data_IF_315378067810
#
_entry.id   IF_315378067810
#
_cell.length_a   1.000
_cell.length_b   1.000
_cell.length_c   1.000
_cell.angle_alpha   90.00
_cell.angle_beta   90.00
_cell.angle_gamma   90.00
#
_symmetry.space_group_name_H-M   'P 1'
#
loop_
_entity.id
_entity.type
_entity.pdbx_description
1 polymer ?
#
# COMPACT_ATOMS: atom_id res chain seq x y z
N UNK A 1 -10.96 -2.82 23.54
CA UNK A 1 -10.05 -4.26 24.02
C UNK A 1 -8.75 -3.58 24.45
N UNK A 2 -8.37 -2.69 24.54
CA UNK A 2 -6.68 -1.95 24.89
C UNK A 2 -7.15 -1.93 26.43
N UNK A 3 -8.37 -1.50 26.85
CA UNK A 3 -8.87 -1.12 28.00
C UNK A 3 -8.75 -2.26 29.39
N UNK A 4 -9.19 -3.48 28.38
CA UNK A 4 -9.59 -4.63 29.11
C UNK A 4 -8.16 -5.42 29.54
N UNK A 5 -7.53 -4.97 28.63
CA UNK A 5 -6.72 -5.95 28.63
C UNK A 5 -5.29 -5.44 29.69
N UNK A 6 -5.60 -3.74 30.06
CA UNK A 6 -4.90 -3.38 30.92
C UNK A 6 -5.64 -3.35 32.26
N UNK A 7 -6.40 -3.77 32.75
CA UNK A 7 -7.75 -4.33 33.41
C UNK A 7 -7.28 -5.38 34.50
N UNK A 8 -7.13 -6.70 33.10
CA UNK A 8 -6.55 -7.91 33.45
C UNK A 8 -4.83 -7.50 33.63
N UNK A 9 -3.99 -6.69 34.21
CA UNK A 9 -2.80 -6.31 34.29
C UNK A 9 -1.84 -6.73 33.03
N UNK A 10 -2.70 -6.97 31.63
CA UNK A 10 -1.49 -7.06 30.66
C UNK A 10 -0.83 -5.93 30.22
N UNK A 11 0.27 -5.41 30.26
CA UNK A 11 0.89 -4.07 29.75
C UNK A 11 1.65 -3.93 28.43
N UNK A 12 2.50 -5.19 28.46
CA UNK A 12 3.26 -5.29 27.25
C UNK A 12 3.07 -6.75 26.39
N UNK A 13 3.99 -7.19 25.40
CA UNK A 13 3.70 -7.97 24.81
C UNK A 13 3.73 -9.46 25.50
N UNK A 14 4.78 -8.98 26.66
CA UNK A 14 5.43 -10.31 27.62
C UNK A 14 4.62 -10.70 27.85
N UNK A 15 3.69 -10.16 28.68
CA UNK A 15 2.32 -10.74 29.74
C UNK A 15 1.44 -11.67 28.98
N UNK A 16 1.18 -10.63 27.94
CA UNK A 16 0.25 -11.16 26.67
C UNK A 16 0.72 -12.39 26.37
N UNK A 17 1.93 -12.87 26.42
CA UNK A 17 2.47 -14.57 25.71
C UNK A 17 2.23 -14.98 26.98
N UNK A 18 2.61 -14.68 28.36
CA UNK A 18 2.78 -15.39 29.62
C UNK A 18 1.12 -15.51 29.87
N UNK A 19 0.05 -14.60 29.79
CA UNK A 19 -1.11 -15.44 29.92
C UNK A 19 -1.89 -16.06 28.96
N UNK A 20 -1.32 -16.59 28.05
CA UNK A 20 -1.30 -17.64 27.05
C UNK A 20 -3.08 -17.64 26.51
N UNK A 21 -2.98 -17.83 24.83
CA UNK A 21 -4.15 -17.67 24.46
C UNK A 21 -5.31 -18.51 24.82
N UNK A 22 -5.81 -19.73 25.69
CA UNK A 22 -6.61 -19.99 26.52
C UNK A 22 -7.76 -18.70 27.71
N UNK A 23 -6.66 -17.76 28.13
CA UNK A 23 -6.92 -17.18 28.94
C UNK A 23 -7.79 -15.54 28.19
N UNK A 24 -6.51 -15.33 27.67
CA UNK A 24 -6.79 -14.44 26.58
C UNK A 24 -7.71 -14.39 25.77
N UNK A 25 -8.24 -15.28 25.32
CA UNK A 25 -9.59 -16.04 24.71
C UNK A 25 -10.57 -15.32 25.59
N UNK A 26 -10.89 -15.60 26.77
CA UNK A 26 -11.77 -15.65 28.01
C UNK A 26 -12.08 -13.77 27.96
N UNK A 27 -11.41 -13.18 27.78
CA UNK A 27 -11.22 -11.44 28.34
C UNK A 27 -12.20 -11.03 27.45
N UNK A 28 -13.07 -10.26 28.35
CA UNK A 28 -14.42 -9.86 27.55
C UNK A 28 -14.01 -8.30 27.32
N UNK A 29 -14.14 -7.33 26.26
CA UNK A 29 -14.38 -5.95 26.20
C UNK A 29 -15.70 -5.34 25.58
N UNK A 30 -16.10 -3.84 25.76
CA UNK A 30 -16.97 -3.23 25.59
C UNK A 30 -16.68 -2.88 23.59
N UNK A 31 -17.24 -2.89 23.09
CA UNK A 31 -17.38 -2.40 21.67
C UNK A 31 -18.88 -1.85 21.56
N UNK A 32 -18.72 -0.84 21.61
CA UNK A 32 -19.40 0.01 21.32
C UNK A 32 -20.92 -0.09 22.76
N UNK A 33 -21.68 -0.34 22.25
CA UNK A 33 -23.16 -0.62 23.84
C UNK A 33 -22.63 -2.35 24.02
N UNK A 34 -22.00 -2.97 23.52
CA UNK A 34 -22.23 -4.42 23.12
C UNK A 34 -20.91 -4.97 24.10
N UNK A 35 -20.65 -6.04 24.82
CA UNK A 35 -19.93 -7.06 25.76
C UNK A 35 -19.22 -8.27 24.84
N UNK A 36 -18.44 -7.82 24.10
CA UNK A 36 -17.45 -9.26 23.54
C UNK A 36 -16.26 -9.46 24.12
N UNK A 37 -16.60 -11.12 23.56
CA UNK A 37 -14.92 -11.63 24.03
C UNK A 37 -14.44 -11.91 22.91
N UNK A 38 -12.86 -12.29 23.40
CA UNK A 38 -11.97 -11.52 22.68
C UNK A 38 -11.82 -13.26 21.40
N UNK A 39 -12.35 -14.34 22.38
CA UNK A 39 -12.43 -15.31 21.03
C UNK A 39 -11.16 -16.23 21.12
N UNK A 40 -11.33 -17.45 20.75
CA UNK A 40 -10.30 -18.59 20.67
C UNK A 40 -9.05 -17.80 19.32
N UNK A 41 -9.64 -17.92 18.11
CA UNK A 41 -9.04 -17.38 16.90
C UNK A 41 -8.16 -16.02 17.16
N UNK A 42 -8.81 -14.83 17.46
CA UNK A 42 -8.35 -13.75 17.69
C UNK A 42 -7.78 -13.82 18.99
N UNK A 43 -7.15 -14.70 19.71
CA UNK A 43 -6.53 -15.09 20.97
C UNK A 43 -5.34 -15.17 20.35
N UNK A 44 -5.21 -16.39 19.21
CA UNK A 44 -4.32 -17.06 18.72
C UNK A 44 -3.62 -16.20 17.74
N UNK A 45 -4.01 -15.39 17.24
CA UNK A 45 -3.41 -14.35 16.14
C UNK A 45 -2.77 -13.49 17.22
N UNK A 46 -3.50 -13.00 17.93
CA UNK A 46 -2.78 -12.00 19.01
C UNK A 46 -1.40 -12.51 19.84
N UNK A 47 -1.24 -13.94 20.20
CA UNK A 47 -0.50 -14.69 20.55
C UNK A 47 1.12 -14.45 19.56
N UNK A 48 0.31 -15.03 18.48
CA UNK A 48 1.66 -15.24 17.38
C UNK A 48 2.18 -13.70 16.80
N UNK A 49 1.21 -12.37 16.91
CA UNK A 49 2.17 -11.05 16.61
C UNK A 49 2.60 -10.68 17.63
N UNK A 50 2.34 -11.15 19.34
CA UNK A 50 2.85 -10.59 19.98
C UNK A 50 4.61 -11.86 20.39
N UNK A 51 4.67 -13.14 19.80
CA UNK A 51 6.02 -13.77 19.82
C UNK A 51 6.92 -12.91 18.71
N UNK A 52 5.82 -12.71 17.78
CA UNK A 52 7.32 -11.90 16.63
C UNK A 52 7.16 -10.70 16.75
N UNK A 53 6.98 -10.12 17.39
CA UNK A 53 7.45 -8.62 18.23
C UNK A 53 8.64 -8.40 19.32
N UNK A 54 8.23 -9.82 20.23
CA UNK A 54 9.10 -10.01 21.09
C UNK A 54 10.72 -10.37 20.13
N UNK A 55 10.60 -11.64 19.26
CA UNK A 55 11.61 -12.11 18.94
C UNK A 55 12.44 -11.14 17.65
N UNK A 56 11.50 -10.47 16.92
CA UNK A 56 12.01 -9.30 15.89
C UNK A 56 11.88 -10.38 15.13
N UNK A 57 11.31 -11.28 14.72
CA UNK A 57 11.19 -12.81 13.61
C UNK A 57 9.81 -12.78 12.81
N UNK A 58 10.07 -12.60 11.71
CA UNK A 58 8.50 -13.72 10.93
C UNK A 58 8.26 -14.92 11.39
N UNK A 59 6.87 -15.54 11.34
CA UNK A 59 5.87 -16.60 11.17
C UNK A 59 5.36 -16.71 9.74
N UNK A 60 6.03 -17.27 8.95
CA UNK A 60 5.28 -18.06 7.70
C UNK A 60 4.24 -18.81 8.13
N UNK A 61 2.83 -18.44 7.78
CA UNK A 61 1.39 -19.44 8.03
C UNK A 61 1.21 -20.16 6.95
N UNK A 62 1.70 -19.76 5.59
CA UNK A 62 1.42 -20.69 4.42
C UNK A 62 2.26 -20.51 3.70
N UNK A 63 2.69 -20.81 2.32
CA UNK A 63 3.41 -20.16 0.84
C UNK A 63 2.66 -18.91 0.58
N UNK A 64 3.64 -18.41 0.39
CA UNK A 64 2.68 -16.46 -0.50
C UNK A 64 2.10 -16.93 -1.76
N UNK A 65 1.07 -16.41 -1.69
CA UNK A 65 0.14 -16.51 -2.84
C UNK A 65 0.61 -15.51 -3.82
N UNK A 66 1.64 -15.68 -5.01
CA UNK A 66 1.98 -14.67 -6.22
C UNK A 66 0.79 -14.41 -7.11
N UNK A 67 1.34 -13.46 -7.91
CA UNK A 67 0.37 -13.00 -8.94
C UNK A 67 0.28 -14.33 -9.84
N UNK A 68 -1.12 -14.29 -10.42
CA UNK A 68 -1.69 -15.88 -11.29
C UNK A 68 -1.06 -15.53 -12.13
N UNK A 69 0.09 -16.89 -12.72
CA UNK A 69 0.74 -17.59 -13.10
C UNK A 69 2.10 -17.42 -13.25
N UNK A 70 2.41 -16.27 -11.72
CA UNK A 70 3.67 -15.75 -11.53
C UNK A 70 4.56 -17.07 -10.68
N UNK A 71 5.47 -17.46 -11.04
CA UNK A 71 6.76 -18.02 -10.02
C UNK A 71 7.79 -17.39 -9.21
N UNK A 72 8.40 -17.86 -8.09
CA UNK A 72 9.63 -17.07 -7.93
C UNK A 72 10.33 -16.42 -8.99
N UNK A 73 10.36 -15.45 -9.17
CA UNK A 73 11.70 -14.85 -9.81
C UNK A 73 10.83 -13.89 -11.67
N UNK A 74 9.59 -14.36 -11.44
CA UNK A 74 9.44 -14.67 -12.76
C UNK A 74 8.91 -12.73 -12.87
N UNK A 75 9.25 -12.51 -14.50
CA UNK A 75 9.44 -10.41 -14.75
C UNK A 75 8.56 -11.01 -16.14
N UNK A 76 8.11 -9.79 -16.80
CA UNK A 76 8.48 -8.54 -15.95
C UNK A 76 6.90 -8.14 -14.80
N UNK A 77 7.24 -6.84 -13.98
CA UNK A 77 5.95 -6.56 -13.66
C UNK A 77 5.75 -5.07 -13.12
N UNK A 78 4.68 -4.89 -13.40
CA UNK A 78 4.66 -3.56 -12.56
C UNK A 78 4.40 -3.14 -11.43
N UNK A 79 5.39 -1.96 -10.72
CA UNK A 79 4.60 -1.90 -9.59
C UNK A 79 3.80 -0.36 -9.76
N UNK A 80 2.57 -0.35 -9.04
CA UNK A 80 1.42 0.83 -9.25
C UNK A 80 1.32 1.25 -7.93
N UNK A 81 1.17 2.79 -7.46
CA UNK A 81 1.06 3.33 -6.39
C UNK A 81 0.38 5.02 -7.08
N UNK A 82 -0.75 5.52 -5.94
CA UNK A 82 -1.04 6.74 -6.14
C UNK A 82 -1.08 7.70 -4.89
N UNK A 83 -0.95 9.04 -5.59
CA UNK A 83 -1.19 10.13 -4.74
C UNK A 83 -2.77 10.79 -5.18
N UNK A 84 -3.39 10.75 -3.87
CA UNK A 84 -4.45 11.55 -3.79
C UNK A 84 -4.97 12.58 -2.45
N UNK A 85 -6.20 13.72 -2.88
CA UNK A 85 -6.66 13.87 -2.33
C UNK A 85 -7.96 12.80 -1.34
N UNK A 86 -7.85 12.95 0.21
CA UNK A 86 -8.63 12.28 0.69
C UNK A 86 -9.34 13.30 2.15
N UNK A 87 -9.61 14.44 1.51
CA UNK A 87 -9.51 15.62 2.17
C UNK A 87 -10.74 16.44 1.12
N UNK A 88 -11.77 15.90 0.94
CA UNK A 88 -13.16 16.91 0.16
C UNK A 88 -13.33 18.21 0.96
N UNK A 89 -12.93 18.84 1.99
CA UNK A 89 -13.08 19.94 2.83
C UNK A 89 -12.23 20.55 2.11
N UNK A 90 -10.65 20.16 1.46
CA UNK A 90 -9.92 20.88 0.93
C UNK A 90 -9.84 21.71 -0.44
N UNK A 91 -11.10 20.90 -1.01
CA UNK A 91 -11.74 21.35 -2.52
C UNK A 91 -10.74 22.05 -2.98
N UNK A 92 -9.78 20.51 -3.26
CA UNK A 92 -8.06 20.72 -4.28
C UNK A 92 -8.74 20.39 -6.20
N UNK A 93 -9.98 19.93 -6.39
CA UNK A 93 -10.73 19.80 -7.28
C UNK A 93 -10.52 18.33 -8.66
N UNK A 94 -8.83 17.88 -8.12
CA UNK A 94 -8.27 16.70 -8.38
C UNK A 94 -7.90 15.90 -7.26
N UNK A 95 -9.21 14.64 -7.38
CA UNK A 95 -9.08 13.70 -6.72
C UNK A 95 -7.98 12.75 -6.68
N UNK A 96 -7.32 12.41 -7.99
CA UNK A 96 -5.64 12.21 -7.98
C UNK A 96 -5.13 12.51 -9.22
N UNK A 97 -3.72 13.20 -8.36
CA UNK A 97 -2.84 14.01 -8.56
C UNK A 97 -1.65 13.19 -9.76
N UNK A 98 -1.29 12.17 -9.04
CA UNK A 98 0.09 11.43 -9.42
C UNK A 98 -0.22 9.89 -9.29
N UNK A 99 -0.42 9.77 -10.71
CA UNK A 99 -0.24 8.25 -11.20
C UNK A 99 1.23 7.69 -11.18
N UNK A 100 1.56 6.86 -10.17
CA UNK A 100 3.16 6.28 -10.15
C UNK A 100 3.11 4.87 -10.56
N UNK A 101 3.83 4.61 -11.59
CA UNK A 101 3.75 3.15 -12.33
C UNK A 101 5.78 2.87 -12.38
N UNK A 102 5.93 2.02 -12.25
CA UNK A 102 7.51 1.18 -12.45
C UNK A 102 7.78 0.22 -12.79
N UNK A 103 7.91 0.01 -14.10
CA UNK A 103 8.02 -1.38 -14.63
C UNK A 103 9.34 -2.05 -14.53
N UNK A 104 9.64 -3.50 -13.56
CA UNK A 104 10.50 -3.74 -13.77
C UNK A 104 10.98 -5.16 -14.55
N UNK A 105 11.82 -5.63 -15.57
CA UNK A 105 12.15 -6.68 -15.90
C UNK A 105 13.27 -6.89 -15.75
N UNK A 106 14.11 -8.16 -15.94
CA UNK A 106 14.91 -8.89 -15.40
C UNK A 106 15.77 -8.49 -13.89
N UNK A 107 14.81 -8.15 -13.11
CA UNK A 107 15.25 -8.10 -11.74
C UNK A 107 15.62 -6.40 -11.70
N UNK A 108 15.47 -5.35 -12.83
CA UNK A 108 15.79 -3.55 -13.06
C UNK A 108 15.00 -2.87 -13.17
N UNK A 109 14.95 -1.96 -12.74
CA UNK A 109 13.95 -1.03 -13.34
C UNK A 109 14.29 -0.74 -14.98
N UNK A 110 13.16 -1.02 -15.34
CA UNK A 110 13.67 -1.05 -16.84
C UNK A 110 12.56 0.69 -17.15
N UNK A 111 11.59 1.08 -16.40
CA UNK A 111 11.48 2.77 -16.39
C UNK A 111 10.30 2.81 -15.73
N UNK A 112 9.87 4.18 -15.25
CA UNK A 112 9.38 5.05 -14.16
C UNK A 112 8.64 5.77 -14.80
N UNK A 113 7.10 5.58 -14.86
CA UNK A 113 6.48 7.26 -15.14
C UNK A 113 5.54 7.84 -14.06
N UNK A 114 5.64 8.80 -13.57
CA UNK A 114 5.09 9.42 -13.02
C UNK A 114 3.43 10.34 -13.96
N UNK A 115 2.54 10.00 -13.93
CA UNK A 115 1.75 10.90 -14.77
C UNK A 115 0.90 11.68 -13.54
N UNK A 116 1.40 12.96 -14.02
CA UNK A 116 0.33 14.48 -12.89
C UNK A 116 -0.96 14.77 -13.41
N UNK A 117 -1.49 14.19 -13.39
CA UNK A 117 -2.98 15.10 -13.51
C UNK A 117 -2.98 16.52 -12.89
N UNK A 118 -3.35 17.72 -14.48
CA UNK A 118 -3.16 18.66 -14.16
C UNK A 118 -4.13 19.42 -13.17
N UNK A 119 -3.80 20.88 -12.52
CA UNK A 119 -5.31 20.95 -11.45
C UNK A 119 -5.98 21.81 -11.78
N UNK A 120 -7.49 21.52 -11.70
CA UNK A 120 -8.74 22.12 -12.23
C UNK A 120 -9.64 20.85 -12.43
N UNK A 121 -10.58 21.04 -12.74
CA UNK A 121 -12.08 20.61 -13.20
C UNK A 121 -11.82 19.38 -14.25
N UNK A 122 -11.14 19.71 -15.20
CA UNK A 122 -10.98 18.39 -16.04
C UNK A 122 -9.30 17.26 -15.78
N UNK A 123 -8.76 17.77 -14.54
CA UNK A 123 -7.69 17.22 -14.26
C UNK A 123 -7.60 15.96 -13.76
N UNK A 124 -8.60 15.52 -13.32
CA UNK A 124 -8.64 14.14 -13.35
C UNK A 124 -8.97 13.50 -14.34
N UNK A 125 -10.16 13.12 -15.34
CA UNK A 125 -10.30 13.03 -16.52
C UNK A 125 -8.33 12.85 -17.15
N UNK A 126 -7.78 14.55 -17.56
CA UNK A 126 -6.88 13.98 -18.26
C UNK A 126 -5.94 12.91 -17.47
N UNK A 127 -5.31 13.02 -16.43
CA UNK A 127 -4.46 12.04 -15.97
C UNK A 127 -4.50 11.19 -15.84
N UNK A 128 -6.29 10.65 -15.95
CA UNK A 128 -6.66 9.16 -16.20
C UNK A 128 -6.98 8.81 -17.94
N UNK A 129 -6.72 9.49 -18.75
CA UNK A 129 -6.05 9.14 -20.16
C UNK A 129 -4.94 8.97 -19.99
N UNK A 130 -4.61 9.57 -20.00
CA UNK A 130 -2.67 9.39 -19.95
C UNK A 130 -2.39 8.38 -19.02
N UNK A 131 -2.95 7.60 -17.81
CA UNK A 131 -2.48 6.39 -16.95
C UNK A 131 -2.88 5.34 -18.06
N UNK A 132 -4.32 5.49 -18.98
CA UNK A 132 -4.44 4.14 -19.44
C UNK A 132 -3.84 4.12 -21.20
N UNK A 133 -3.43 5.78 -21.37
CA UNK A 133 -2.51 5.50 -22.63
C UNK A 133 -1.25 4.73 -22.28
N UNK A 134 -0.64 5.29 -21.03
CA UNK A 134 1.11 4.37 -20.57
C UNK A 134 0.62 3.05 -20.47
N UNK A 135 -0.17 2.56 -19.43
CA UNK A 135 -0.35 1.48 -18.97
C UNK A 135 -0.93 0.50 -20.67
N UNK A 136 -1.53 1.13 -21.71
CA UNK A 136 -1.68 0.33 -23.13
C UNK A 136 -0.52 0.12 -23.68
N UNK A 137 0.36 1.04 -23.36
CA UNK A 137 2.07 1.01 -24.05
C UNK A 137 2.90 0.08 -23.34
N UNK A 138 2.19 -0.44 -21.75
CA UNK A 138 3.29 -0.94 -21.02
C UNK A 138 2.47 -2.80 -21.29
N UNK A 139 1.66 -2.86 -21.32
CA UNK A 139 0.51 -4.34 -21.96
C UNK A 139 1.05 -4.53 -23.43
N UNK A 140 1.02 -3.36 -24.16
CA UNK A 140 1.36 -3.65 -26.13
C UNK A 140 2.81 -4.76 -25.94
N UNK A 141 3.79 -3.98 -25.28
CA UNK A 141 5.06 -4.24 -24.80
C UNK A 141 5.03 -5.98 -23.74
N UNK A 142 4.88 -5.73 -23.06
CA UNK A 142 4.80 -7.11 -22.58
C UNK A 142 3.81 -8.11 -22.27
N UNK A 143 2.76 -7.56 -22.57
CA UNK A 143 1.78 -7.85 -22.30
C UNK A 143 0.57 -8.68 -21.19
N UNK A 144 0.01 -9.15 -20.54
CA UNK A 144 -0.91 -9.44 -19.53
C UNK A 144 0.13 -9.70 -18.13
N UNK A 145 0.59 -8.52 -17.95
CA UNK A 145 1.80 -8.88 -16.72
C UNK A 145 1.23 -8.14 -15.39
N UNK A 146 0.96 -8.77 -14.07
CA UNK A 146 1.07 -8.62 -12.98
C UNK A 146 1.01 -7.10 -12.58
N UNK A 147 0.37 -6.31 -12.15
CA UNK A 147 0.20 -4.81 -11.31
C UNK A 147 0.37 -5.18 -9.85
N UNK A 148 1.78 -4.95 -9.12
CA UNK A 148 1.68 -5.21 -7.94
C UNK A 148 1.11 -3.72 -7.44
N UNK A 149 0.45 -3.68 -5.98
CA UNK A 149 -0.48 -1.99 -5.54
C UNK A 149 -0.27 -2.94 -3.82
N UNK A 150 0.03 -2.20 -3.33
CA UNK A 150 -0.01 -2.01 -1.78
C UNK A 150 -1.61 -1.81 -1.26
N UNK A 151 -2.45 -2.59 -1.23
CA UNK A 151 -3.63 -2.36 -0.13
C UNK A 151 -4.76 -2.53 -1.23
N UNK A 152 -5.84 -1.79 -0.74
CA UNK A 152 -7.06 -1.64 -1.44
C UNK A 152 -7.20 0.06 -2.35
N UNK A 153 -6.44 0.64 -2.11
CA UNK A 153 -6.79 1.73 -2.39
C UNK A 153 -6.67 1.99 -3.88
N UNK A 154 -6.15 1.85 -4.24
CA UNK A 154 -5.44 1.94 -5.86
C UNK A 154 -6.78 1.25 -7.20
N UNK A 155 -7.07 0.03 -6.22
CA UNK A 155 -8.24 -0.65 -6.96
C UNK A 155 -9.22 0.35 -7.01
N UNK A 156 -9.62 0.57 -5.67
CA UNK A 156 -10.92 1.31 -5.78
C UNK A 156 -10.86 2.67 -6.55
N UNK A 157 -9.89 3.90 -6.66
CA UNK A 157 -9.93 4.47 -7.54
C UNK A 157 -9.74 4.22 -8.83
N UNK A 158 -9.16 3.19 -9.37
CA UNK A 158 -9.03 2.24 -11.14
C UNK A 158 -10.49 2.49 -11.12
N UNK A 159 -11.51 1.72 -10.02
CA UNK A 159 -12.95 1.24 -10.61
C UNK A 159 -13.80 2.52 -10.88
N UNK A 160 -13.37 3.41 -9.58
CA UNK A 160 -13.97 5.03 -9.87
C UNK A 160 -13.74 5.50 -10.87
N UNK A 161 -12.73 5.53 -11.21
CA UNK A 161 -12.37 6.15 -12.55
C UNK A 161 -12.87 5.78 -13.77
N UNK A 162 -13.08 4.61 -14.02
CA UNK A 162 -13.92 3.42 -14.92
C UNK A 162 -15.17 3.71 -15.00
N UNK A 163 -15.83 4.17 -13.57
CA UNK A 163 -17.36 4.64 -13.80
C UNK A 163 -17.13 6.28 -14.35
N UNK A 164 -16.66 7.18 -13.66
CA UNK A 164 -16.34 8.56 -13.94
C UNK A 164 -16.27 8.87 -15.10
N UNK A 165 -15.26 8.27 -15.85
CA UNK A 165 -14.26 8.83 -17.07
C UNK A 165 -14.48 7.85 -18.44
N UNK A 166 -14.95 6.42 -17.60
CA UNK A 166 -14.90 5.73 -19.00
C UNK A 166 -13.52 4.89 -18.99
N UNK A 167 -13.72 4.08 -19.80
CA UNK A 167 -12.68 2.83 -19.83
C UNK A 167 -12.59 2.91 -21.47
N UNK A 168 -11.58 3.69 -22.01
CA UNK A 168 -11.37 3.85 -23.27
C UNK A 168 -10.33 2.42 -23.62
N UNK A 169 -11.00 1.42 -24.96
CA UNK A 169 -10.16 0.06 -25.37
C UNK A 169 -10.15 -0.65 -23.93
N UNK A 170 -10.93 -0.47 -23.02
CA UNK A 170 -10.69 -1.48 -21.82
C UNK A 170 -9.56 -1.38 -20.85
N UNK A 171 -8.84 -0.55 -20.88
CA UNK A 171 -7.51 -1.10 -20.54
C UNK A 171 -7.39 -0.87 -19.18
N UNK A 172 -8.82 -0.31 -18.60
CA UNK A 172 -8.91 0.26 -17.01
C UNK A 172 -9.34 -1.45 -16.27
N UNK A 173 -10.06 -1.70 -17.40
CA UNK A 173 -10.96 -2.88 -17.05
C UNK A 173 -9.61 -4.46 -17.08
N UNK A 174 -8.76 -4.33 -17.91
CA UNK A 174 -7.38 -5.23 -18.22
C UNK A 174 -6.25 -4.63 -17.10
N UNK A 175 -6.47 -3.57 -16.17
CA UNK A 175 -5.31 -2.92 -14.75
C UNK A 175 -6.43 -4.02 -13.87
N UNK A 176 -7.54 -3.92 -13.86
CA UNK A 176 -7.74 -4.18 -12.69
C UNK A 176 -7.79 -5.80 -12.46
N UNK A 177 -8.20 -6.68 -13.64
CA UNK A 177 -7.90 -8.34 -14.32
C UNK A 177 -6.25 -8.33 -13.77
N UNK A 178 -5.48 -7.38 -13.66
CA UNK A 178 -4.18 -8.09 -13.77
C UNK A 178 -3.34 -7.27 -12.33
N UNK A 179 -4.05 -6.69 -11.51
CA UNK A 179 -3.93 -6.24 -9.75
C UNK A 179 -3.42 -6.96 -9.22
N UNK A 180 -2.60 -7.22 -8.36
CA UNK A 180 -2.27 -7.97 -7.54
C UNK A 180 -1.87 -7.02 -5.96
N UNK A 181 -2.61 -7.58 -5.28
CA UNK A 181 -3.04 -6.68 -3.53
C UNK A 181 -1.78 -7.28 -2.88
N UNK A 182 -0.87 -6.88 -2.74
CA UNK A 182 0.36 -7.29 -1.48
C UNK A 182 0.24 -7.48 -0.36
N UNK A 183 -0.65 -6.37 0.24
CA UNK A 183 -1.34 -6.67 1.37
C UNK A 183 -1.93 -7.52 2.14
N UNK A 184 -2.97 -8.28 1.29
CA UNK A 184 -3.68 -9.03 1.30
C UNK A 184 -2.80 -10.40 1.34
N UNK A 185 -1.69 -10.57 0.20
CA UNK A 185 -1.04 -12.04 0.44
C UNK A 185 -0.09 -11.73 1.78
N UNK A 186 0.49 -10.85 1.97
CA UNK A 186 1.21 -10.61 3.48
C UNK A 186 0.51 -10.89 4.74
N UNK A 187 -0.89 -10.59 4.81
CA UNK A 187 -1.84 -10.46 6.02
C UNK A 187 -2.45 -11.55 5.98
N UNK A 188 -2.25 -12.95 4.55
CA UNK A 188 -3.04 -14.23 4.83
C UNK A 188 -1.45 -15.38 5.04
N UNK A 189 -0.42 -14.63 4.63
CA UNK A 189 0.67 -15.67 4.64
C UNK A 189 1.47 -15.44 5.71
N UNK A 190 2.22 -14.45 6.34
CA UNK A 190 3.33 -14.74 7.44
C UNK A 190 2.57 -13.55 8.53
N UNK A 191 3.10 -13.24 9.63
CA UNK A 191 3.16 -12.56 10.49
C UNK A 191 4.32 -11.79 10.71
N UNK A 192 4.27 -10.85 10.80
CA UNK A 192 5.69 -10.06 10.70
C UNK A 192 5.44 -8.69 12.11
N UNK A 193 7.12 -9.03 12.23
CA UNK A 193 7.41 -8.21 13.54
C UNK A 193 7.42 -6.61 13.56
N UNK A 194 6.01 -6.07 13.32
CA UNK A 194 5.73 -4.61 12.80
C UNK A 194 4.52 -4.72 13.87
N UNK A 195 4.59 -3.34 14.50
CA UNK A 195 3.42 -2.85 14.73
C UNK A 195 2.19 -2.51 14.14
N UNK A 196 2.13 -2.47 13.15
CA UNK A 196 1.35 -2.48 11.45
C UNK A 196 1.70 -3.11 10.43
N UNK A 197 1.09 -3.25 9.79
CA UNK A 197 1.18 -3.70 7.87
C UNK A 197 0.51 -2.53 7.00
N UNK A 198 1.53 -1.40 7.65
CA UNK A 198 1.27 -0.42 6.96
C UNK A 198 2.56 -0.69 6.06
N UNK A 199 2.91 0.18 4.57
CA UNK A 199 3.44 0.07 3.86
C UNK A 199 5.03 0.41 4.58
N UNK A 200 4.92 1.76 4.86
CA UNK A 200 6.05 2.19 5.71
C UNK A 200 6.55 1.41 7.16
N UNK A 201 5.96 0.39 8.13
CA UNK A 201 6.32 -0.54 8.89
C UNK A 201 6.96 -1.54 8.08
N UNK A 202 6.49 -2.02 6.58
CA UNK A 202 6.53 -3.40 6.11
C UNK A 202 8.07 -3.19 5.85
N UNK A 203 8.42 -2.60 4.76
CA UNK A 203 9.75 -1.84 4.36
C UNK A 203 10.74 -1.45 5.08
N UNK A 204 10.55 -0.95 6.50
CA UNK A 204 11.23 -0.49 7.66
C UNK A 204 12.00 -2.21 7.43
N UNK A 205 11.04 -3.40 8.18
CA UNK A 205 11.03 -4.24 8.39
C UNK A 205 11.76 -5.26 7.41
N UNK A 206 11.78 -5.20 6.09
CA UNK A 206 12.53 -5.85 4.97
C UNK A 206 14.01 -5.37 4.76
N UNK A 207 14.68 -3.86 5.62
CA UNK A 207 15.75 -3.07 5.62
C UNK A 207 15.45 -2.39 4.31
N UNK A 208 14.11 -1.48 3.92
CA UNK A 208 14.13 -0.39 2.97
C UNK A 208 14.70 0.39 3.39
N UNK A 209 15.64 1.43 2.92
CA UNK A 209 15.93 2.73 3.59
C UNK A 209 15.40 3.78 2.22
N UNK A 210 14.36 4.59 3.20
CA UNK A 210 14.15 5.82 2.31
C UNK A 210 14.94 6.92 2.81
N UNK A 211 15.38 7.86 1.24
CA UNK A 211 16.48 8.63 1.36
C UNK A 211 15.57 9.94 1.84
N UNK A 212 14.78 9.92 2.89
CA UNK A 212 13.39 11.17 3.00
C UNK A 212 13.08 11.02 4.27
N UNK A 213 13.50 11.94 5.22
CA UNK A 213 13.41 11.51 6.48
C UNK A 213 11.63 11.66 7.23
N UNK A 214 11.44 12.56 6.63
CA UNK A 214 9.73 12.95 7.25
C UNK A 214 8.75 13.24 6.26
N UNK A 215 7.73 12.19 5.58
CA UNK A 215 7.27 11.85 4.52
C UNK A 215 6.18 10.55 4.96
N UNK A 216 5.02 11.32 4.06
CA UNK A 216 3.66 10.28 4.29
C UNK A 216 2.59 10.97 3.32
N UNK A 217 1.24 10.43 3.53
CA UNK A 217 0.26 10.58 2.77
C UNK A 217 -0.41 12.11 3.34
N UNK A 218 -0.55 12.26 4.36
CA UNK A 218 -1.12 13.69 5.00
C UNK A 218 -0.34 14.35 4.58
N UNK A 219 1.06 14.57 4.23
CA UNK A 219 2.44 15.39 4.19
C UNK A 219 2.61 15.74 2.82
N UNK A 220 2.03 14.24 1.51
CA UNK A 220 1.83 14.94 0.12
C UNK A 220 0.33 15.90 -0.60
N UNK A 221 -0.59 15.63 0.41
CA UNK A 221 -1.83 16.61 0.35
C UNK A 221 -1.27 17.44 0.74
N UNK A 222 -0.45 18.18 1.54
CA UNK A 222 -0.32 19.55 2.29
C UNK A 222 0.20 20.39 0.94
N UNK A 223 1.52 19.43 0.81
CA UNK A 223 2.56 19.68 -0.28
C UNK A 223 1.66 19.92 -1.96
N UNK A 224 1.15 18.99 -1.87
CA UNK A 224 0.33 19.45 -3.52
C UNK A 224 -0.85 20.54 -2.97
N UNK A 225 -1.61 20.96 -2.18
CA UNK A 225 -2.09 22.61 -1.99
C UNK A 225 -1.13 23.57 -1.59
N UNK A 226 0.12 23.33 -1.45
CA UNK A 226 0.76 24.23 -1.43
C UNK A 226 1.04 24.04 -2.84
N UNK A 227 1.81 23.05 -3.79
CA UNK A 227 1.86 23.54 -5.44
C UNK A 227 0.36 24.63 -6.53
N UNK A 228 -0.87 24.20 -5.40
CA UNK A 228 -2.17 24.88 -6.15
C UNK A 228 -1.92 26.48 -5.75
N UNK A 229 -1.36 26.81 -4.26
CA UNK A 229 -1.46 27.78 -3.91
C UNK A 229 0.03 29.23 -4.71
N UNK A 230 0.93 28.03 -4.86
CA UNK A 230 1.82 28.54 -5.29
C UNK A 230 2.23 30.05 -6.78
N UNK A 231 2.74 30.72 -6.63
CA UNK A 231 2.20 32.09 -7.53
C UNK A 231 3.68 31.97 -8.43
N UNK A 232 4.92 31.17 -8.23
CA UNK A 232 5.68 31.50 -8.90
C UNK A 232 6.07 30.09 -9.57
N UNK A 233 6.59 29.51 -10.77
CA UNK A 233 6.77 28.70 -11.41
C UNK A 233 7.73 27.70 -11.15
N UNK A 234 8.86 28.19 -10.44
CA UNK A 234 10.04 27.63 -9.92
C UNK A 234 9.94 27.14 -9.09
N UNK A 235 8.88 27.77 -7.44
CA UNK A 235 8.37 26.77 -6.66
C UNK A 235 7.57 25.66 -7.12
N UNK A 236 6.65 26.16 -7.88
CA UNK A 236 5.41 25.33 -8.16
C UNK A 236 6.30 23.89 -8.54
N UNK A 237 7.13 24.22 -9.64
CA UNK A 237 7.70 22.80 -10.03
C UNK A 237 9.02 22.18 -8.55
N UNK A 238 9.38 23.00 -7.53
CA UNK A 238 10.57 22.51 -6.47
C UNK A 238 9.07 21.53 -6.06
N UNK A 239 8.16 22.25 -5.63
CA UNK A 239 6.93 21.23 -4.70
C UNK A 239 6.47 19.87 -5.48
N UNK A 240 6.21 20.07 -6.35
CA UNK A 240 5.85 18.57 -7.64
C UNK A 240 6.92 17.81 -7.84
N UNK A 241 8.36 18.20 -7.51
CA UNK A 241 9.15 17.69 -7.73
C UNK A 241 9.83 16.57 -6.63
N UNK A 242 9.29 17.60 -5.12
CA UNK A 242 9.08 16.50 -3.57
C UNK A 242 7.82 15.35 -3.71
N UNK A 243 6.71 16.16 -4.46
CA UNK A 243 5.57 14.92 -4.34
C UNK A 243 6.18 13.63 -5.31
N UNK A 244 6.75 13.83 -6.58
CA UNK A 244 7.11 12.84 -7.49
C UNK A 244 8.30 12.10 -6.50
N UNK A 245 9.05 12.66 -5.90
CA UNK A 245 10.67 11.75 -5.22
C UNK A 245 9.70 10.87 -4.06
N UNK A 246 8.61 11.30 -3.74
CA UNK A 246 7.80 10.93 -2.46
C UNK A 246 7.54 9.66 -3.66
N UNK A 247 6.42 9.79 -4.31
CA UNK A 247 6.18 8.73 -4.76
C UNK A 247 7.15 7.49 -5.52
N UNK A 248 8.18 7.91 -6.12
CA UNK A 248 9.34 7.04 -6.53
C UNK A 248 9.48 6.11 -5.09
N UNK A 249 9.91 6.72 -3.98
CA UNK A 249 10.23 6.08 -2.73
C UNK A 249 9.05 4.55 -2.63
N UNK A 250 7.73 5.20 -2.65
CA UNK A 250 6.88 4.51 -2.79
C UNK A 250 6.64 3.14 -3.56
N UNK A 251 6.87 3.22 -4.84
CA UNK A 251 7.32 2.36 -5.90
C UNK A 251 8.48 1.40 -5.68
N UNK A 252 9.36 2.05 -4.65
CA UNK A 252 10.46 1.43 -4.72
C UNK A 252 10.86 0.46 -3.26
N UNK A 253 9.73 0.72 -2.33
CA UNK A 253 9.54 0.57 -1.03
C UNK A 253 8.64 -0.84 -1.51
N UNK A 254 7.93 -0.62 -2.04
CA UNK A 254 6.60 -1.63 -2.90
C UNK A 254 7.44 -2.90 -3.40
N UNK A 255 8.32 -2.26 -4.30
CA UNK A 255 9.12 -3.22 -5.45
C UNK A 255 9.90 -4.07 -4.13
N UNK A 256 10.89 -3.80 -3.02
CA UNK A 256 11.59 -3.98 -1.98
C UNK A 256 10.68 -5.11 -1.17
N UNK A 257 9.33 -4.67 -0.65
CA UNK A 257 8.88 -5.72 -0.14
C UNK A 257 8.36 -7.00 -1.06
N UNK A 258 7.99 -6.75 -2.10
CA UNK A 258 7.63 -7.72 -3.10
C UNK A 258 8.73 -8.55 -3.09
N UNK A 259 9.67 -8.07 -3.40
CA UNK A 259 11.19 -9.27 -3.82
C UNK A 259 11.60 -9.70 -2.46
N UNK A 260 11.36 -8.90 -1.04
CA UNK A 260 11.73 -9.93 0.57
C UNK A 260 10.70 -10.78 0.47
N UNK A 261 9.58 -10.71 -0.05
CA UNK A 261 8.70 -11.48 -0.35
C UNK A 261 9.01 -12.77 -0.46
N UNK A 262 9.07 -12.87 -2.21
CA UNK A 262 9.75 -13.71 -2.91
C UNK A 262 10.95 -14.37 -2.09
N UNK A 263 11.95 -13.78 -2.03
CA UNK A 263 12.77 -14.55 -1.37
C UNK A 263 12.64 -15.38 -0.21
N UNK A 264 12.03 -14.78 0.65
CA UNK A 264 12.13 -15.48 2.10
C UNK A 264 10.46 -16.20 1.97
N UNK A 265 9.14 -15.97 1.38
CA UNK A 265 7.93 -16.61 1.63
C UNK A 265 7.27 -17.32 0.60
N UNK A 266 8.19 -17.36 -0.39
CA UNK A 266 7.83 -18.02 -1.41
C UNK A 266 8.48 -19.80 -1.13
#
# INVERSE_FOLDING_TARGET
MSRALWANGLRGWEDILGLGAGKLADITFQRGSRTQRIGPTRAEKIIRQARCLIKGTFEKKSALALPQGYSKGDRPIVVFDIENNIFDELGLQTDVYLWGLMVVASDEVQHQELILSPPGEEGDADGWRQFLMTMSKIFKSYGDIPVVHYGSHEKAWVSNYISRYGDIRRVGQRILNNLWNMYSAITASVVLPVPSYSLKQVEVYVGFKRSQEEYGGSWSIVRYNQYLEATDEEEAESILNKIRAYNREDLLATYSVYRWLEEHCC
#
